data_IF_456158911838
#
_entry.id   IF_456158911838
#
_cell.length_a   1.000
_cell.length_b   1.000
_cell.length_c   1.000
_cell.angle_alpha   90.00
_cell.angle_beta   90.00
_cell.angle_gamma   90.00
#
_symmetry.space_group_name_H-M   'P 1'
#
loop_
_entity.id
_entity.type
_entity.pdbx_description
1 polymer ?
#
# COMPACT_ATOMS: atom_id res chain seq x y z
N UNK A 1 -20.70 -3.22 -11.62
CA UNK A 1 -19.72 -2.03 -11.08
C UNK A 1 -19.84 -0.75 -11.35
N UNK A 2 -20.39 0.14 -10.72
CA UNK A 2 -20.29 1.30 -11.66
C UNK A 2 -19.12 1.58 -12.43
N UNK A 3 -19.25 3.01 -13.21
CA UNK A 3 -18.03 2.73 -14.08
C UNK A 3 -16.80 4.01 -13.16
N UNK A 4 -15.53 3.07 -13.15
CA UNK A 4 -14.86 4.22 -12.69
C UNK A 4 -14.64 3.33 -11.24
N UNK A 5 -15.31 2.92 -10.88
CA UNK A 5 -14.89 1.84 -9.69
C UNK A 5 -13.93 1.50 -9.05
N UNK A 6 -13.09 1.34 -8.10
CA UNK A 6 -11.73 0.96 -8.02
C UNK A 6 -11.94 0.26 -6.31
N UNK A 7 -11.38 -1.06 -6.14
CA UNK A 7 -10.93 -1.62 -4.77
C UNK A 7 -10.20 -1.62 -4.53
N UNK A 8 -9.34 -1.26 -3.54
CA UNK A 8 -7.60 -1.22 -3.09
C UNK A 8 -7.66 -1.56 -1.55
N UNK A 9 -6.44 -2.34 -1.24
CA UNK A 9 -6.18 -2.92 -0.40
C UNK A 9 -4.83 -2.57 -0.14
N UNK A 10 -3.96 -2.12 0.81
CA UNK A 10 -2.65 -1.95 1.54
C UNK A 10 -2.57 -3.06 2.82
N UNK A 11 -1.40 -3.88 2.78
CA UNK A 11 -1.39 -4.65 3.43
C UNK A 11 0.32 -4.61 3.87
N UNK A 12 0.85 -4.47 4.92
CA UNK A 12 2.13 -4.93 5.56
C UNK A 12 1.88 -6.43 5.90
N UNK A 13 2.36 -7.68 4.89
CA UNK A 13 2.58 -9.08 5.11
C UNK A 13 3.30 -9.63 6.44
N UNK A 14 4.79 -8.33 7.10
CA UNK A 14 5.62 -8.99 8.23
C UNK A 14 6.25 -10.12 7.44
N UNK A 15 6.54 -10.13 5.86
CA UNK A 15 7.72 -10.87 5.50
C UNK A 15 7.34 -12.52 5.40
N UNK A 16 5.69 -12.58 4.98
CA UNK A 16 5.19 -13.97 5.20
C UNK A 16 5.79 -15.14 6.33
N UNK A 17 5.87 -14.28 7.35
CA UNK A 17 6.46 -15.29 8.97
C UNK A 17 5.37 -15.60 9.55
N UNK A 18 4.17 -14.95 9.37
CA UNK A 18 2.84 -15.82 9.73
C UNK A 18 2.27 -16.71 9.69
N UNK A 19 0.60 -17.25 9.75
CA UNK A 19 0.14 -17.88 8.94
C UNK A 19 -0.20 -17.03 7.51
N UNK A 20 0.64 -17.79 6.83
CA UNK A 20 0.46 -17.39 4.99
C UNK A 20 -0.85 -18.33 4.17
N UNK A 21 -1.46 -19.07 4.89
CA UNK A 21 -2.94 -19.87 4.64
C UNK A 21 -3.79 -18.92 4.78
N UNK A 22 -3.80 -18.20 5.95
CA UNK A 22 -4.75 -17.09 6.41
C UNK A 22 -4.87 -15.86 5.92
N UNK A 23 -3.26 -15.56 5.42
CA UNK A 23 -2.88 -14.34 4.54
C UNK A 23 -3.49 -14.64 3.10
N UNK A 24 -3.37 -15.31 2.73
CA UNK A 24 -4.02 -15.86 1.31
C UNK A 24 -5.14 -15.54 1.03
N UNK A 25 -6.09 -16.03 2.06
CA UNK A 25 -7.54 -16.09 2.38
C UNK A 25 -7.88 -15.01 2.84
N UNK A 26 -7.57 -13.83 3.55
CA UNK A 26 -7.75 -12.67 3.68
C UNK A 26 -7.89 -11.42 2.53
N UNK A 27 -6.65 -11.64 1.76
CA UNK A 27 -6.37 -11.18 0.55
C UNK A 27 -7.31 -11.48 -0.34
N UNK A 28 -7.80 -12.91 -0.79
CA UNK A 28 -8.50 -12.96 -1.65
C UNK A 28 -10.07 -12.87 -1.29
N UNK A 29 -10.35 -12.75 0.17
CA UNK A 29 -11.95 -12.59 0.93
C UNK A 29 -12.26 -11.04 0.01
N UNK A 30 -11.11 -10.16 0.54
CA UNK A 30 -11.23 -8.59 -0.27
C UNK A 30 -11.77 -8.52 -1.45
N UNK A 31 -11.36 -8.98 -2.42
CA UNK A 31 -11.63 -9.48 -3.85
C UNK A 31 -11.15 -7.59 -4.21
N UNK A 32 -9.55 -7.37 -3.91
CA UNK A 32 -9.44 -5.99 -4.53
C UNK A 32 -9.21 -6.44 -5.72
N UNK A 33 -9.03 -4.59 -6.74
CA UNK A 33 -8.54 -4.98 -8.09
C UNK A 33 -7.41 -4.74 -7.85
N UNK A 34 -6.87 -3.81 -6.92
CA UNK A 34 -5.04 -3.36 -6.84
C UNK A 34 -4.94 -3.82 -5.10
N UNK A 35 -3.47 -4.67 -5.03
CA UNK A 35 -3.21 -5.00 -3.16
C UNK A 35 -1.88 -4.27 -3.86
N UNK A 36 -1.71 -3.30 -2.28
CA UNK A 36 -0.62 -2.71 -2.32
C UNK A 36 0.21 -3.48 -0.79
N UNK A 37 1.49 -4.51 -1.30
CA UNK A 37 1.63 -5.65 -0.51
C UNK A 37 3.20 -4.05 0.62
N UNK A 38 3.42 -4.26 1.43
CA UNK A 38 4.60 -3.79 2.48
C UNK A 38 5.07 -5.35 2.77
N UNK A 39 6.46 -5.09 3.26
CA UNK A 39 7.51 -6.48 3.20
C UNK A 39 7.28 -7.63 2.88
N UNK A 40 7.35 -7.32 1.56
CA UNK A 40 7.05 -8.89 0.74
C UNK A 40 8.61 -9.30 0.29
N UNK A 41 8.12 -9.98 -0.26
CA UNK A 41 9.50 -10.57 -0.51
C UNK A 41 11.11 -10.06 -1.37
N UNK A 42 11.98 -9.54 -0.91
CA UNK A 42 12.88 -8.98 -0.83
C UNK A 42 14.82 -9.57 -0.72
N UNK A 43 14.73 -10.40 -1.14
CA UNK A 43 15.71 -11.67 -0.34
C UNK A 43 15.83 -12.20 -2.01
N UNK A 44 16.99 -13.34 -1.73
CA UNK A 44 17.47 -14.20 -3.03
C UNK A 44 16.56 -15.00 -3.11
N UNK A 45 16.02 -15.44 -4.28
CA UNK A 45 15.31 -15.87 -4.78
C UNK A 45 13.29 -14.96 -4.61
N UNK A 46 13.86 -13.70 -4.74
CA UNK A 46 12.27 -12.81 -4.71
C UNK A 46 11.25 -13.04 -5.54
N UNK A 47 12.10 -12.96 -6.76
CA UNK A 47 10.78 -13.22 -8.39
C UNK A 47 10.08 -14.29 -8.06
N UNK A 48 10.76 -15.67 -7.91
CA UNK A 48 9.42 -16.57 -7.32
C UNK A 48 8.67 -16.49 -6.23
N UNK A 49 9.02 -16.30 -5.18
CA UNK A 49 8.48 -16.25 -3.90
C UNK A 49 7.29 -15.27 -4.46
N UNK A 50 7.69 -14.04 -4.61
CA UNK A 50 6.94 -12.52 -5.59
C UNK A 50 5.51 -13.47 -6.11
N UNK A 51 6.13 -14.22 -7.12
CA UNK A 51 5.08 -14.88 -8.21
C UNK A 51 4.58 -15.72 -7.32
N UNK A 52 4.56 -17.27 -6.36
CA UNK A 52 3.64 -17.66 -5.51
C UNK A 52 3.00 -16.90 -4.84
N UNK A 53 3.04 -15.98 -4.35
CA UNK A 53 2.63 -14.92 -3.62
C UNK A 53 1.27 -14.54 -4.37
N UNK A 54 2.02 -13.57 -5.29
CA UNK A 54 0.63 -13.28 -6.37
C UNK A 54 -0.50 -14.04 -6.39
N UNK A 55 0.09 -15.67 -6.82
CA UNK A 55 -0.44 -16.81 -7.45
C UNK A 55 -1.58 -16.93 -6.31
N UNK A 56 -0.71 -16.82 -4.53
CA UNK A 56 -1.51 -17.46 -3.45
C UNK A 56 -2.93 -16.10 -3.41
N UNK A 57 -2.80 -15.57 -3.74
CA UNK A 57 -3.47 -13.84 -4.21
C UNK A 57 -4.60 -14.09 -4.86
N UNK A 58 -4.52 -14.99 -6.01
CA UNK A 58 -5.14 -14.80 -7.03
C UNK A 58 -5.35 -13.25 -7.54
N UNK A 59 -3.79 -13.17 -7.78
CA UNK A 59 -3.67 -11.80 -8.60
C UNK A 59 -2.25 -11.91 -9.56
N UNK A 60 -2.32 -10.81 -10.30
CA UNK A 60 -1.32 -10.75 -10.87
C UNK A 60 0.15 -9.27 -10.18
N UNK A 61 1.60 -9.72 -10.64
CA UNK A 61 2.30 -8.91 -9.98
C UNK A 61 2.31 -7.89 -11.06
N UNK A 62 2.38 -6.25 -10.59
CA UNK A 62 2.57 -5.42 -11.44
C UNK A 62 4.18 -5.02 -11.38
N UNK A 63 4.62 -4.88 -10.31
CA UNK A 63 6.10 -4.30 -9.69
C UNK A 63 6.13 -4.89 -8.52
N UNK A 64 7.48 -4.76 -8.07
CA UNK A 64 8.17 -4.64 -7.05
C UNK A 64 9.02 -5.81 -6.40
N UNK A 65 9.44 -6.26 -5.29
CA UNK A 65 10.00 -7.37 -5.00
C UNK A 65 11.43 -6.58 -4.41
N UNK A 66 12.22 -7.26 -4.85
CA UNK A 66 14.09 -6.36 -4.09
C UNK A 66 14.12 -5.55 -4.64
N UNK A 67 13.64 -4.86 -6.12
CA UNK A 67 14.28 -3.48 -6.23
C UNK A 67 13.66 -2.66 -5.61
N UNK A 68 12.66 -2.64 -4.66
CA UNK A 68 11.75 -1.83 -4.27
C UNK A 68 11.58 -2.15 -2.94
N UNK A 69 12.41 -3.10 -2.33
CA UNK A 69 12.90 -3.85 -0.72
C UNK A 69 11.23 -4.29 -0.04
N UNK A 70 10.58 -5.02 -1.06
CA UNK A 70 9.62 -5.18 -0.60
C UNK A 70 8.47 -5.14 -0.93
N UNK A 71 8.38 -3.79 -1.35
CA UNK A 71 7.13 -3.55 -1.44
C UNK A 71 6.38 -3.87 -3.05
N UNK A 72 5.59 -3.84 -3.21
CA UNK A 72 4.41 -5.12 -4.58
C UNK A 72 3.01 -4.32 -4.28
N UNK A 73 3.14 -3.80 -5.62
CA UNK A 73 1.79 -3.94 -6.56
C UNK A 73 1.59 -4.99 -7.66
N UNK A 74 -0.13 -5.21 -6.52
CA UNK A 74 -0.15 -6.15 -7.22
C UNK A 74 -1.65 -6.07 -8.38
N UNK A 75 -2.42 -6.10 -8.77
CA UNK A 75 -3.60 -6.16 -9.37
C UNK A 75 -4.37 -7.55 -10.35
N UNK A 76 -6.25 -7.65 -10.12
CA UNK A 76 -6.17 -8.05 -11.17
C UNK A 76 -6.39 -7.91 -12.31
N UNK A 77 -7.33 -8.96 -13.13
CA UNK A 77 -7.05 -9.25 -14.39
C UNK A 77 -7.52 -7.58 -14.90
N UNK A 78 -8.72 -6.92 -14.56
CA UNK A 78 -9.42 -5.64 -14.95
C UNK A 78 -8.22 -4.09 -14.81
N UNK A 79 -7.36 -4.12 -14.08
CA UNK A 79 -7.07 -3.35 -14.19
C UNK A 79 -5.17 -3.49 -15.07
N UNK A 80 -5.33 -2.59 -16.15
CA UNK A 80 -4.71 -2.65 -17.48
C UNK A 80 -2.89 -1.60 -16.64
N UNK A 81 -1.82 -2.84 -16.57
CA UNK A 81 -0.88 -1.53 -16.43
C UNK A 81 -0.07 -1.32 -17.78
N UNK A 82 0.47 -0.15 -17.47
CA UNK A 82 1.20 1.08 -18.97
C UNK A 82 2.53 0.96 -18.45
N UNK A 83 2.82 1.23 -17.48
CA UNK A 83 4.50 1.83 -16.65
C UNK A 83 4.37 1.13 -15.63
N UNK A 84 5.97 1.20 -14.94
CA UNK A 84 5.96 0.71 -13.60
C UNK A 84 7.45 1.07 -13.53
N UNK A 85 7.89 1.19 -12.10
CA UNK A 85 8.89 1.58 -11.80
C UNK A 85 9.42 1.63 -9.42
N UNK A 86 10.14 1.74 -9.66
CA UNK A 86 10.65 1.74 -8.33
C UNK A 86 12.01 2.32 -8.05
N UNK A 87 11.63 3.26 -6.59
CA UNK A 87 13.02 3.62 -5.87
C UNK A 87 13.40 3.19 -4.80
N UNK A 88 14.63 3.25 -4.89
CA UNK A 88 15.31 3.34 -3.14
C UNK A 88 16.10 4.11 -2.53
N UNK A 89 15.34 4.29 -1.53
CA UNK A 89 15.51 6.00 -0.62
C UNK A 89 17.60 5.67 -0.32
N UNK A 90 17.97 6.68 0.03
CA UNK A 90 19.19 6.37 0.18
C UNK A 90 19.55 5.55 1.92
N UNK A 91 20.28 4.95 1.46
CA UNK A 91 20.56 3.81 2.83
C UNK A 91 21.84 5.34 3.91
N UNK A 92 21.16 5.37 4.97
CA UNK A 92 21.78 5.63 6.09
C UNK A 92 22.23 5.17 6.92
N UNK A 93 24.07 4.97 7.25
CA UNK A 93 25.03 3.84 7.76
C UNK A 93 24.20 3.53 9.37
N UNK A 94 24.37 1.99 9.14
CA UNK A 94 23.24 1.68 10.57
C UNK A 94 22.25 0.91 10.00
N UNK A 95 21.54 1.74 9.06
CA UNK A 95 20.23 1.28 9.01
C UNK A 95 19.59 0.44 7.95
N UNK A 96 17.74 0.21 7.75
CA UNK A 96 17.99 -0.70 6.48
C UNK A 96 17.15 0.43 5.47
N UNK A 97 17.77 -0.11 4.17
CA UNK A 97 17.12 0.50 2.95
C UNK A 97 15.72 0.32 3.12
N UNK A 98 14.97 1.84 2.45
CA UNK A 98 13.88 1.60 2.26
C UNK A 98 13.64 2.36 0.58
N UNK A 99 12.32 1.90 0.81
CA UNK A 99 12.00 2.17 -1.30
C UNK A 99 10.88 1.97 -1.42
N UNK A 100 10.14 2.43 -2.77
CA UNK A 100 8.67 2.32 -3.39
C UNK A 100 8.64 1.29 -4.65
N UNK A 101 7.46 1.20 -4.73
CA UNK A 101 7.23 0.61 -6.35
C UNK A 101 5.99 1.60 -6.89
N UNK A 102 5.73 1.80 -8.19
CA UNK A 102 4.60 2.83 -8.97
C UNK A 102 4.51 1.73 -9.66
N UNK A 103 3.04 1.90 -10.41
CA UNK A 103 2.45 1.80 -11.23
C UNK A 103 1.82 2.44 -12.28
N UNK A 104 1.69 3.13 -13.34
CA UNK A 104 0.63 3.43 -14.05
C UNK A 104 -0.26 3.17 -14.66
N UNK A 105 -1.61 3.07 -14.22
CA UNK A 105 -2.76 1.57 -14.30
C UNK A 105 -3.85 2.38 -15.10
N UNK A 106 -4.86 1.78 -15.30
CA UNK A 106 -6.11 2.06 -16.07
C UNK A 106 -7.53 1.20 -15.72
N UNK A 107 -8.60 1.82 -15.69
CA UNK A 107 -9.75 0.72 -15.37
C UNK A 107 -10.47 1.28 -16.36
N UNK A 108 -10.80 0.61 -17.78
CA UNK A 108 -11.63 1.09 -18.85
C UNK A 108 -10.77 2.40 -18.98
N UNK A 109 -11.10 3.61 -19.30
CA UNK A 109 -10.68 4.72 -19.71
C UNK A 109 -9.80 5.48 -18.84
N UNK A 110 -10.47 5.36 -17.67
CA UNK A 110 -9.58 6.53 -16.16
C UNK A 110 -8.38 6.14 -16.00
N UNK A 111 -7.54 6.46 -15.81
CA UNK A 111 -5.92 6.28 -15.45
C UNK A 111 -5.75 7.15 -13.94
N UNK A 112 -4.59 6.16 -13.79
CA UNK A 112 -4.15 6.64 -12.29
C UNK A 112 -2.80 5.95 -11.77
N UNK A 113 -2.35 6.25 -10.80
CA UNK A 113 -1.07 5.78 -10.64
C UNK A 113 -1.08 4.85 -8.89
N UNK A 114 -0.80 3.86 -9.01
CA UNK A 114 -0.36 3.24 -7.73
C UNK A 114 0.78 3.55 -6.88
N UNK A 115 1.26 3.67 -5.93
CA UNK A 115 2.37 3.73 -5.32
C UNK A 115 2.26 2.60 -3.67
N UNK A 116 3.35 1.99 -3.72
CA UNK A 116 3.23 1.46 -2.52
C UNK A 116 4.92 1.48 -2.08
N UNK A 117 4.75 2.10 -0.17
CA UNK A 117 5.91 2.46 0.57
C UNK A 117 5.85 1.55 2.00
N UNK A 118 7.18 1.08 2.45
CA UNK A 118 7.41 1.44 3.88
C UNK A 118 8.29 1.94 4.20
N UNK A 119 8.30 3.32 5.50
CA UNK A 119 9.18 3.93 5.69
C UNK A 119 10.14 3.64 6.57
N UNK A 120 11.07 4.15 7.46
CA UNK A 120 12.27 4.21 8.00
C UNK A 120 11.34 4.01 9.63
N UNK A 121 11.64 3.22 10.63
CA UNK A 121 11.70 3.18 11.88
C UNK A 121 12.27 4.49 12.47
N UNK A 122 13.54 4.85 11.82
CA UNK A 122 13.79 6.41 12.76
C UNK A 122 13.29 7.44 12.05
N UNK A 123 12.99 8.29 13.19
CA UNK A 123 12.06 9.85 12.73
C UNK A 123 12.57 10.48 11.60
N UNK A 124 14.01 10.65 11.27
CA UNK A 124 14.90 11.53 10.74
C UNK A 124 15.11 10.78 9.17
N UNK A 125 15.31 9.88 9.48
CA UNK A 125 15.07 9.09 8.08
C UNK A 125 14.07 9.01 7.11
N UNK A 126 13.20 8.49 8.32
CA UNK A 126 11.94 8.36 7.85
C UNK A 126 10.92 9.85 6.90
N UNK A 127 11.00 10.99 7.67
CA UNK A 127 10.99 12.43 7.14
C UNK A 127 11.57 12.50 5.80
N UNK A 128 12.93 12.24 6.17
CA UNK A 128 13.36 12.53 4.28
C UNK A 128 13.49 11.39 3.32
N UNK A 129 12.93 10.08 3.70
CA UNK A 129 11.94 9.13 2.84
C UNK A 129 10.66 9.85 2.39
N UNK A 130 9.76 10.55 3.22
CA UNK A 130 8.49 10.70 2.94
C UNK A 130 8.75 12.15 1.91
N UNK A 131 9.85 13.09 2.14
CA UNK A 131 10.02 13.75 1.17
C UNK A 131 10.72 13.43 -0.36
N UNK A 132 11.69 12.30 -0.56
CA UNK A 132 11.47 11.31 -1.75
C UNK A 132 10.10 10.92 -2.42
N UNK A 133 9.82 10.41 -1.61
CA UNK A 133 8.54 9.76 -2.07
C UNK A 133 7.57 11.12 -2.82
N UNK A 134 7.28 12.08 -1.93
CA UNK A 134 6.55 13.05 -2.43
C UNK A 134 6.88 13.55 -3.54
N UNK A 135 8.46 13.80 -3.96
CA UNK A 135 9.24 14.27 -5.23
C UNK A 135 8.91 13.54 -6.56
N UNK A 136 8.62 11.60 -6.09
CA UNK A 136 8.20 11.46 -7.11
C UNK A 136 6.89 11.32 -7.86
N UNK A 137 6.19 11.63 -6.78
CA UNK A 137 4.60 11.42 -6.48
C UNK A 137 4.15 13.12 -7.31
N UNK A 138 4.97 14.00 -7.25
CA UNK A 138 4.68 15.21 -7.92
C UNK A 138 5.15 15.53 -9.41
N UNK A 139 6.36 14.40 -9.74
CA UNK A 139 6.26 14.27 -11.30
C UNK A 139 4.85 13.15 -11.86
N UNK A 140 4.26 12.63 -11.14
CA UNK A 140 3.15 12.27 -11.94
C UNK A 140 1.80 13.10 -12.26
N UNK A 141 1.59 13.17 -13.52
CA UNK A 141 0.46 13.76 -13.76
C UNK A 141 -0.66 13.17 -13.28
N UNK A 142 -1.07 11.57 -13.92
CA UNK A 142 -2.42 10.78 -13.36
C UNK A 142 -2.94 11.22 -11.83
N UNK A 143 -3.74 11.13 -11.44
CA UNK A 143 -4.84 10.99 -10.28
C UNK A 143 -3.74 9.74 -9.27
N UNK A 144 -3.41 9.76 -8.17
CA UNK A 144 -2.62 9.05 -7.58
C UNK A 144 -3.15 7.71 -5.82
N UNK A 145 -3.07 6.96 -6.41
CA UNK A 145 -3.37 6.21 -4.67
C UNK A 145 -2.00 5.36 -3.94
N UNK A 146 -2.17 5.35 -2.84
CA UNK A 146 -0.81 5.58 -2.36
C UNK A 146 -1.50 4.30 -0.93
N UNK A 147 -0.55 3.34 -1.02
CA UNK A 147 -0.65 2.82 0.27
C UNK A 147 0.67 2.60 1.29
N UNK A 148 0.67 3.43 2.25
CA UNK A 148 1.99 3.36 2.60
C UNK A 148 1.78 2.35 4.10
N UNK A 149 3.24 1.71 4.73
CA UNK A 149 2.88 1.41 6.24
C UNK A 149 4.39 3.14 6.50
N UNK A 150 3.69 3.72 7.22
CA UNK A 150 4.30 5.07 7.60
C UNK A 150 5.31 5.14 8.67
N UNK A 151 4.77 4.01 9.67
CA UNK A 151 5.59 3.62 10.97
C UNK A 151 5.54 4.99 12.22
N UNK A 152 4.05 5.88 11.34
CA UNK A 152 4.13 6.89 12.34
C UNK A 152 2.58 7.02 12.42
N UNK A 153 1.90 7.69 13.36
CA UNK A 153 0.29 8.26 12.93
C UNK A 153 0.35 9.24 12.60
N UNK A 154 -0.87 10.55 12.48
CA UNK A 154 -1.23 11.01 11.50
C UNK A 154 -0.48 12.54 12.22
N UNK A 155 -0.08 12.65 13.36
CA UNK A 155 0.72 14.06 14.04
C UNK A 155 1.75 14.02 13.31
N UNK A 156 2.53 12.70 12.84
CA UNK A 156 4.02 12.83 12.05
C UNK A 156 4.18 13.62 11.09
N UNK A 157 5.82 13.51 10.95
CA UNK A 157 5.67 14.45 9.90
C UNK A 157 5.83 13.57 8.67
N UNK A 158 6.44 12.84 8.33
CA UNK A 158 6.33 12.04 7.29
C UNK A 158 4.86 11.88 7.18
N UNK A 159 3.99 10.90 7.99
CA UNK A 159 2.44 11.38 7.93
C UNK A 159 2.18 12.50 7.45
N UNK A 160 2.44 13.51 7.58
CA UNK A 160 1.62 15.01 6.91
C UNK A 160 2.69 15.58 5.66
N UNK A 161 3.85 15.15 5.37
CA UNK A 161 4.40 15.22 4.48
C UNK A 161 3.54 13.92 3.29
N UNK A 162 3.17 13.11 3.55
CA UNK A 162 2.49 12.26 3.24
C UNK A 162 1.19 12.76 2.35
N UNK A 163 0.64 13.26 3.17
CA UNK A 163 -0.89 13.38 3.30
C UNK A 163 -0.83 14.89 2.43
N UNK A 164 0.01 15.47 2.53
CA UNK A 164 0.22 17.29 1.67
C UNK A 164 -0.55 16.79 0.43
N UNK A 165 -1.24 17.77 -0.04
CA UNK A 165 -1.95 17.65 -1.70
C UNK A 165 -3.37 16.43 -1.76
N UNK A 166 -3.17 15.43 -0.59
CA UNK A 166 -3.96 14.52 -0.82
C UNK A 166 -5.18 14.27 0.04
N UNK A 167 -6.18 13.42 0.28
CA UNK A 167 -7.33 12.88 0.67
C UNK A 167 -6.80 11.93 1.60
N UNK A 168 -7.09 11.72 3.02
CA UNK A 168 -6.82 10.12 4.07
C UNK A 168 -7.85 9.89 3.44
N UNK A 169 -8.18 8.16 3.05
CA UNK A 169 -9.49 7.85 2.94
C UNK A 169 -9.71 7.21 4.29
N UNK A 170 -9.02 7.09 5.33
CA UNK A 170 -10.32 6.93 6.97
C UNK A 170 -10.43 8.20 7.05
N UNK A 171 -9.88 9.42 6.92
CA UNK A 171 -10.44 10.33 7.39
C UNK A 171 -11.24 11.15 6.95
N UNK A 172 -11.72 10.78 5.40
CA UNK A 172 -12.49 11.13 4.39
C UNK A 172 -14.00 10.18 4.49
N UNK A 173 -13.56 9.40 4.62
CA UNK A 173 -14.42 7.92 5.41
C UNK A 173 -15.26 8.21 6.95
N UNK A 174 -14.69 9.04 7.38
CA UNK A 174 -15.19 9.10 9.06
C UNK A 174 -14.71 7.90 10.07
N UNK A 175 -13.47 7.19 9.59
CA UNK A 175 -13.34 6.27 10.11
C UNK A 175 -11.54 6.11 10.67
N UNK A 176 -11.10 7.34 11.06
CA UNK A 176 -9.41 7.69 11.62
C UNK A 176 -9.65 6.87 12.02
N UNK A 177 -10.10 7.09 13.65
CA UNK A 177 -10.04 6.34 14.85
C UNK A 177 -9.67 4.83 14.66
N UNK A 178 -9.68 4.08 13.56
CA UNK A 178 -9.86 2.99 13.23
C UNK A 178 -8.40 2.48 13.68
N UNK A 179 -7.31 1.75 14.30
CA UNK A 179 -6.25 1.35 14.62
C UNK A 179 -5.70 0.06 13.78
N UNK A 180 -4.54 0.00 13.20
CA UNK A 180 -4.14 -0.94 12.16
C UNK A 180 -2.64 -1.98 12.64
N UNK A 181 -2.43 -1.47 14.16
CA UNK A 181 -1.37 -1.54 15.39
C UNK A 181 -1.53 -1.61 16.31
N UNK A 182 -0.77 -2.15 16.94
CA UNK A 182 -0.59 -3.78 16.66
C UNK A 182 -1.54 -4.36 17.02
N UNK A 183 -1.75 -5.51 16.42
CA UNK A 183 -2.99 -6.76 16.63
C UNK A 183 -3.12 -6.92 17.58
N UNK A 184 -2.67 -7.35 18.51
CA UNK A 184 -3.19 -7.41 19.84
C UNK A 184 -2.72 -6.35 20.53
N UNK A 185 -4.24 -5.77 20.90
CA UNK A 185 -4.99 -4.07 21.30
C UNK A 185 -4.07 -3.72 20.59
N UNK A 186 -5.07 -2.85 19.07
CA UNK A 186 -4.67 -2.00 18.47
C UNK A 186 -4.94 -0.47 19.05
N UNK A 187 -4.05 -0.01 18.83
CA UNK A 187 -3.18 1.36 19.39
C UNK A 187 -3.18 2.77 18.50
N UNK A 188 -2.89 2.38 17.30
CA UNK A 188 -2.08 3.24 16.55
C UNK A 188 -2.44 2.87 15.01
N UNK A 189 -2.86 4.07 14.27
CA UNK A 189 -2.89 4.00 12.45
C UNK A 189 -1.81 4.58 12.08
N UNK A 190 -0.87 3.59 11.71
CA UNK A 190 0.04 4.11 11.02
C UNK A 190 0.29 2.91 9.24
N UNK A 191 -0.57 2.34 9.15
CA UNK A 191 -1.22 2.17 7.81
C UNK A 191 -1.81 3.09 6.88
N UNK A 192 -1.38 3.89 6.19
CA UNK A 192 -2.18 4.94 5.33
C UNK A 192 -2.89 4.58 4.03
N UNK A 193 -3.44 4.63 3.53
CA UNK A 193 -4.18 4.98 2.10
C UNK A 193 -4.54 6.46 1.75
N UNK A 194 -3.57 6.79 0.95
CA UNK A 194 -3.90 8.41 0.69
C UNK A 194 -4.23 8.49 -0.79
N UNK A 195 -5.15 9.43 -1.24
CA UNK A 195 -5.18 9.42 -2.65
C UNK A 195 -5.79 10.86 -2.79
N UNK A 196 -5.47 10.68 -4.38
CA UNK A 196 -5.62 12.65 -4.69
C UNK A 196 -7.03 13.14 -4.88
N UNK A 197 -7.19 14.30 -4.50
CA UNK A 197 -8.49 15.17 -4.37
C UNK A 197 -9.70 14.60 -5.23
N UNK A 198 -8.96 14.10 -6.77
CA UNK A 198 -9.44 13.91 -8.32
C UNK A 198 -10.49 12.64 -7.48
N UNK A 199 -10.33 11.73 -6.73
CA UNK A 199 -10.73 10.37 -6.69
C UNK A 199 -11.80 10.42 -5.32
N UNK A 200 -12.82 10.50 -5.57
CA UNK A 200 -14.00 10.12 -3.90
C UNK A 200 -13.73 8.78 -4.04
N UNK A 201 -13.51 9.27 -2.13
CA UNK A 201 -13.46 7.60 -1.19
C UNK A 201 -15.06 7.77 -1.36
N UNK A 202 -15.74 6.10 -1.59
CA UNK A 202 -17.00 5.38 -1.38
C UNK A 202 -16.83 5.08 0.29
N UNK A 203 -15.81 4.05 0.91
CA UNK A 203 -15.84 3.69 1.74
C UNK A 203 -14.40 3.52 2.17
N UNK A 204 -14.02 3.31 3.35
CA UNK A 204 -13.02 2.99 4.11
C UNK A 204 -13.10 1.93 5.52
N UNK A 205 -11.99 0.73 5.33
CA UNK A 205 -12.18 -0.14 6.37
C UNK A 205 -11.10 -0.84 6.70
N UNK A 206 -11.05 -1.04 8.23
CA UNK A 206 -9.77 -1.87 8.41
C UNK A 206 -10.44 -3.22 8.76
N UNK A 207 -9.68 -4.38 8.26
CA UNK A 207 -10.45 -6.02 7.53
C UNK A 207 -9.96 -6.36 9.49
N UNK A 208 -10.59 -6.11 9.97
CA UNK A 208 -10.42 -6.84 11.97
C UNK A 208 -10.98 -7.98 11.68
N UNK A 209 -10.07 -9.53 11.86
CA UNK A 209 -11.11 -10.87 10.91
C UNK A 209 -9.93 -11.10 12.35
N UNK A 210 -10.75 -12.96 13.21
CA UNK A 210 -9.97 -13.75 13.44
C UNK A 210 -8.60 -14.18 12.57
N UNK A 211 -9.37 -14.37 10.98
CA UNK A 211 -8.15 -14.53 9.96
C UNK A 211 -7.24 -13.58 9.90
N UNK A 212 -7.44 -12.17 10.05
CA UNK A 212 -6.21 -11.14 9.93
C UNK A 212 -5.24 -10.94 10.82
N UNK A 213 -6.07 -11.54 12.10
CA UNK A 213 -5.34 -11.46 13.25
C UNK A 213 -4.06 -12.64 12.85
N UNK A 214 -4.14 -13.93 12.24
CA UNK A 214 -2.87 -14.71 12.13
C UNK A 214 -2.37 -14.35 10.55
N UNK A 215 -2.89 -13.88 9.94
CA UNK A 215 -2.01 -13.35 9.09
C UNK A 215 -0.75 -12.44 8.68
N UNK A 216 -0.80 -11.75 10.03
CA UNK A 216 0.41 -10.72 9.68
C UNK A 216 0.66 -9.91 11.19
N UNK A 217 1.06 -9.04 11.65
CA UNK A 217 0.63 -7.93 12.61
C UNK A 217 0.29 -6.73 12.83
N UNK A 218 -0.33 -6.66 11.12
CA UNK A 218 -1.27 -5.70 11.15
C UNK A 218 -1.99 -5.86 10.79
N UNK A 219 -3.06 -5.08 10.40
CA UNK A 219 -4.54 -5.28 9.95
C UNK A 219 -4.11 -4.63 8.51
N UNK A 220 -4.98 -5.45 7.60
CA UNK A 220 -5.04 -4.71 6.12
C UNK A 220 -5.90 -3.60 6.19
N UNK A 221 -5.68 -2.89 5.36
CA UNK A 221 -6.43 -1.24 4.94
C UNK A 221 -7.59 -1.41 3.99
N UNK A 222 -8.56 -1.39 3.64
CA UNK A 222 -9.25 -1.27 2.30
C UNK A 222 -9.66 0.41 1.71
N UNK A 223 -9.52 0.46 0.65
CA UNK A 223 -11.25 1.42 0.53
C UNK A 223 -11.48 1.35 -1.11
N UNK A 224 -12.81 1.78 -0.96
CA UNK A 224 -13.87 1.78 -2.44
C UNK A 224 -13.56 3.15 -2.62
N UNK A 225 -12.85 3.09 -3.92
CA UNK A 225 -13.01 4.19 -4.88
C UNK A 225 -13.71 4.45 -5.78
N UNK A 226 -14.16 5.77 -6.15
CA UNK A 226 -14.10 6.39 -7.90
C UNK A 226 -13.29 7.59 -8.00
N UNK A 227 -12.74 6.57 -9.55
CA UNK A 227 -11.98 7.60 -10.50
C UNK A 227 -12.32 8.49 -10.84
N UNK A 228 -11.77 9.80 -11.21
CA UNK A 228 -12.46 10.24 -12.17
C UNK A 228 -12.68 9.91 -14.26
N UNK A 229 -13.07 10.70 -14.53
CA UNK A 229 -12.75 10.45 -15.83
C UNK A 229 -11.74 10.62 -16.61
#
# INVERSE_FOLDING_TARGET
>A
MTEGALRVLSYNVHGQRDDRAALAEVVRGVAADVVIVQEGPRRFGWRNRTANLARAFGAVLAVGGLPSLGNLILTDLRVRVHHTWTTQFPLTPGRHMRGAAFAECSVGRRRFTVAGTHLSLDATERASQAELLRKELSAVETPVVIGADVNETSGGAAWRTIADGLTDAAVSAGAADRCTFPLLGPQARIDGLFVDPRIQVVRYDVVDTPLAKRASDHFPVIADLVLPE
#
